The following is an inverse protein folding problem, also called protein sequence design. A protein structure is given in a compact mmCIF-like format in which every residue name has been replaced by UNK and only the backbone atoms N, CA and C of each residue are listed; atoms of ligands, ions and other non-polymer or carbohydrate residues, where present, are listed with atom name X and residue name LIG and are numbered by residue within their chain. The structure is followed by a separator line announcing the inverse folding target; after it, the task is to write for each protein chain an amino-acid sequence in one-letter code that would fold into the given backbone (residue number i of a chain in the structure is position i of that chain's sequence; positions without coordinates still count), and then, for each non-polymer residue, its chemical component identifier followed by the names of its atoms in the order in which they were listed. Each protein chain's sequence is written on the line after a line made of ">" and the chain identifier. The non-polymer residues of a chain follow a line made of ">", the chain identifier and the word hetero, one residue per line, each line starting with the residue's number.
data_IF_315339326240
#
_entry.id   IF_315339326240
#
_cell.length_a   1.000
_cell.length_b   1.000
_cell.length_c   1.000
_cell.angle_alpha   90.00
_cell.angle_beta   90.00
_cell.angle_gamma   90.00
#
_symmetry.space_group_name_H-M   'P 1'
#
loop_
_entity.id
_entity.type
_entity.pdbx_description
1 polymer ?
#
# COMPACT_ATOMS: atom_id res chain seq x y z
N UNK A 1 20.66 -5.92 8.75
CA UNK A 1 19.41 -5.25 9.24
C UNK A 1 18.64 -4.66 8.19
N UNK A 2 18.42 -5.94 7.67
CA UNK A 2 17.54 -6.03 6.38
C UNK A 2 16.13 -5.70 6.81
N UNK A 3 15.79 -4.24 6.63
CA UNK A 3 14.20 -3.67 6.50
C UNK A 3 14.06 -4.55 4.88
N UNK A 4 13.87 -5.87 4.84
CA UNK A 4 12.51 -6.06 3.94
C UNK A 4 11.05 -5.33 3.60
N UNK A 5 10.95 -4.23 3.77
CA UNK A 5 9.77 -3.31 3.59
C UNK A 5 9.44 -3.80 2.47
N UNK A 6 7.54 -4.18 3.11
CA UNK A 6 6.76 -5.26 2.02
C UNK A 6 6.59 -4.09 0.66
N UNK A 7 7.50 -4.61 -0.19
CA UNK A 7 6.63 -4.17 -1.98
C UNK A 7 6.47 -2.61 -2.03
N UNK A 8 6.42 -1.89 -1.19
CA UNK A 8 6.15 -0.58 -1.82
C UNK A 8 7.40 -0.10 -2.54
N UNK A 9 7.66 0.01 -4.09
CA UNK A 9 8.31 0.82 -4.93
C UNK A 9 7.61 2.09 -4.66
N UNK A 10 9.23 3.14 -3.66
CA UNK A 10 9.38 4.28 -3.14
C UNK A 10 8.94 5.10 -4.69
N UNK A 11 9.06 4.05 -6.09
CA UNK A 11 8.94 4.96 -7.23
C UNK A 11 7.31 5.09 -7.56
N UNK A 12 6.08 4.75 -7.11
CA UNK A 12 4.78 5.19 -7.12
C UNK A 12 3.73 5.76 -6.69
N UNK A 13 2.94 6.23 -7.22
CA UNK A 13 1.87 7.38 -6.48
C UNK A 13 0.73 6.04 -5.55
N UNK A 14 0.59 6.27 -4.42
CA UNK A 14 -0.15 5.09 -3.66
C UNK A 14 -1.48 4.89 -4.18
N UNK A 15 -1.74 5.63 -4.78
CA UNK A 15 -3.44 5.80 -4.58
C UNK A 15 -3.69 5.33 -6.39
N UNK A 16 -2.39 5.29 -7.24
CA UNK A 16 -2.74 5.36 -8.66
C UNK A 16 -2.09 3.83 -9.08
N UNK A 17 -3.32 2.75 -9.29
CA UNK A 17 -2.52 1.29 -9.72
C UNK A 17 -2.94 0.93 -11.54
N UNK A 18 -2.01 0.79 -11.85
CA UNK A 18 -2.45 0.75 -13.32
C UNK A 18 -3.22 -0.97 -13.53
N UNK A 19 -3.70 -1.00 -14.39
CA UNK A 19 -4.78 -1.95 -14.80
C UNK A 19 -4.21 -2.49 -16.24
N UNK A 20 -4.67 -3.93 -16.72
CA UNK A 20 -4.23 -4.68 -17.77
C UNK A 20 -4.75 -3.78 -19.05
N UNK A 21 -6.00 -2.83 -19.00
CA UNK A 21 -6.67 -2.03 -19.54
C UNK A 21 -6.88 -0.55 -19.61
N UNK A 22 -5.72 -0.30 -18.44
CA UNK A 22 -5.98 1.19 -18.19
C UNK A 22 -5.47 1.80 -17.01
N UNK A 23 -6.10 2.28 -16.07
CA UNK A 23 -5.74 2.78 -14.45
C UNK A 23 -7.02 2.78 -13.86
N UNK A 24 -6.47 2.51 -12.39
CA UNK A 24 -7.53 2.63 -10.83
C UNK A 24 -6.79 3.70 -10.53
N UNK A 25 -7.59 4.89 -10.38
CA UNK A 25 -7.64 5.90 -9.30
C UNK A 25 -7.91 6.04 -8.02
N UNK A 26 -7.62 5.90 -6.91
CA UNK A 26 -8.16 5.97 -5.80
C UNK A 26 -8.02 7.22 -5.27
N UNK A 27 -9.24 7.41 -3.91
CA UNK A 27 -9.66 8.60 -3.22
C UNK A 27 -8.46 8.55 -1.94
N UNK A 28 -7.04 9.52 -1.69
CA UNK A 28 -6.79 9.60 -0.88
C UNK A 28 -7.23 9.69 0.79
N UNK A 29 -8.01 9.66 0.55
CA UNK A 29 -8.94 9.70 1.63
C UNK A 29 -9.26 8.45 2.82
N UNK A 30 -9.55 7.33 1.72
CA UNK A 30 -9.44 6.02 1.92
C UNK A 30 -8.40 5.92 2.67
N UNK A 31 -7.36 5.73 2.62
CA UNK A 31 -5.74 5.39 3.70
C UNK A 31 -5.69 6.51 4.74
N UNK A 32 -5.87 7.60 4.02
CA UNK A 32 -5.46 8.54 4.63
C UNK A 32 -5.63 8.52 6.51
N UNK A 33 -4.16 8.87 7.25
CA UNK A 33 -4.36 8.06 8.83
C UNK A 33 -4.62 6.80 8.82
N UNK A 34 -4.69 6.26 7.78
CA UNK A 34 -4.44 4.68 8.55
C UNK A 34 -3.30 3.99 8.17
N UNK A 35 -3.28 2.92 8.37
CA UNK A 35 -1.74 1.93 8.15
C UNK A 35 -2.15 0.57 6.70
N UNK A 36 -3.37 1.49 5.84
CA UNK A 36 -3.39 0.82 4.87
C UNK A 36 -2.59 1.16 3.65
N UNK A 37 -1.82 0.14 3.04
CA UNK A 37 -2.03 0.67 1.84
C UNK A 37 -2.71 0.10 0.52
N UNK A 38 -2.21 0.82 -0.95
CA UNK A 38 -2.65 -0.27 -2.01
C UNK A 38 -1.97 -1.20 -2.96
N UNK A 39 -1.99 -2.41 -3.09
CA UNK A 39 -0.95 -2.65 -3.86
C UNK A 39 -1.11 -2.22 -5.17
N UNK A 40 -0.11 -3.20 -6.30
CA UNK A 40 -0.16 -3.21 -7.29
C UNK A 40 -1.78 -3.68 -8.62
N UNK A 41 -1.92 -4.86 -7.71
CA UNK A 41 -3.71 -5.40 -7.45
C UNK A 41 -4.59 -4.67 -7.46
N UNK A 42 -4.61 -3.50 -6.65
CA UNK A 42 -5.26 -3.27 -6.09
C UNK A 42 -6.15 -3.17 -4.64
N UNK A 43 -5.86 -4.01 -4.20
CA UNK A 43 -5.95 -4.75 -2.68
C UNK A 43 -5.54 -3.65 -1.31
N UNK A 44 -6.25 -3.52 -0.67
CA UNK A 44 -6.18 -2.70 0.48
C UNK A 44 -4.82 -3.73 1.44
N UNK A 45 -3.63 -3.84 1.32
CA UNK A 45 -2.84 -3.92 2.80
C UNK A 45 -2.47 -3.48 3.82
N UNK A 46 -2.55 -3.93 4.61
CA UNK A 46 -2.19 -3.59 6.38
C UNK A 46 -0.46 -3.65 6.57
N UNK A 47 -0.24 -2.02 6.16
CA UNK A 47 1.34 -2.24 6.45
C UNK A 47 2.31 -2.49 7.83
N UNK A 48 1.83 -2.76 8.81
CA UNK A 48 2.26 -3.07 10.25
C UNK A 48 2.83 -4.39 10.72
N UNK A 49 2.31 -5.65 9.57
CA UNK A 49 2.34 -6.70 10.21
C UNK A 49 3.41 -7.31 9.17
N UNK A 50 4.34 -7.49 8.87
CA UNK A 50 5.88 -7.98 8.27
C UNK A 50 5.36 -9.42 8.42
N UNK A 51 4.52 -9.73 7.36
CA UNK A 51 4.38 -10.94 7.17
C UNK A 51 5.45 -12.35 7.59
N UNK A 52 6.79 -11.81 7.80
CA UNK A 52 8.14 -12.70 8.11
C UNK A 52 8.39 -12.61 9.71
N UNK A 53 7.19 -11.50 10.17
CA UNK A 53 7.80 -11.15 11.79
C UNK A 53 6.55 -12.27 12.61
N UNK A 54 5.19 -12.21 11.77
CA UNK A 54 4.35 -13.05 12.72
C UNK A 54 4.89 -14.41 12.36
N UNK A 55 5.32 -15.08 10.92
CA UNK A 55 5.60 -16.57 10.69
C UNK A 55 7.19 -16.90 11.64
N UNK A 56 7.75 -16.15 11.57
CA UNK A 56 9.22 -15.82 12.53
C UNK A 56 8.70 -16.23 14.12
N UNK A 57 7.60 -15.42 14.70
CA UNK A 57 7.20 -15.59 16.15
C UNK A 57 6.49 -16.82 16.62
N UNK A 58 5.94 -17.77 15.32
CA UNK A 58 4.76 -18.56 15.21
C UNK A 58 5.81 -19.97 15.03
N UNK A 59 6.73 -19.65 14.33
CA UNK A 59 7.89 -20.86 14.15
C UNK A 59 8.96 -20.76 15.52
N UNK A 60 8.70 -19.83 15.77
CA UNK A 60 10.23 -19.90 17.24
C UNK A 60 9.21 -20.02 18.41
N UNK A 61 8.01 -19.60 18.95
CA UNK A 61 6.95 -20.25 19.78
C UNK A 61 6.90 -22.15 19.56
N UNK A 62 6.39 -21.95 18.47
CA UNK A 62 6.48 -23.85 18.28
C UNK A 62 7.69 -24.75 18.86
N UNK A 63 8.91 -23.78 18.21
CA UNK A 63 9.74 -24.72 18.54
C UNK A 63 10.70 -24.85 20.09
N UNK A 64 10.16 -23.74 20.83
CA UNK A 64 10.05 -23.59 22.31
C UNK A 64 9.19 -24.36 23.20
N UNK A 65 8.04 -24.61 22.72
CA UNK A 65 7.05 -25.68 23.15
C UNK A 65 7.39 -27.24 23.18
N UNK A 66 7.65 -27.38 21.81
CA UNK A 66 7.74 -28.93 21.31
C UNK A 66 9.47 -29.11 21.80
N UNK A 67 10.45 -28.48 22.18
CA UNK A 67 11.74 -28.59 22.95
C UNK A 67 11.38 -29.09 24.59
N UNK A 68 10.21 -27.52 25.06
CA UNK A 68 10.01 -27.96 26.76
C UNK A 68 8.94 -28.70 26.94
N UNK A 69 7.76 -29.25 25.77
CA UNK A 69 7.57 -30.57 26.18
C UNK A 69 7.25 -32.16 25.85
N UNK A 70 8.55 -32.10 24.77
CA UNK A 70 8.75 -33.09 23.82
C UNK A 70 9.60 -33.94 24.61
N UNK A 71 9.39 -34.60 25.73
CA UNK A 71 10.24 -35.76 26.72
C UNK A 71 11.20 -36.44 25.81
N UNK A 72 12.23 -35.64 25.12
CA UNK A 72 13.19 -36.23 24.55
C UNK A 72 13.08 -37.13 23.32
N UNK A 73 11.44 -37.48 23.11
CA UNK A 73 11.55 -38.52 22.26
C UNK A 73 11.25 -37.36 20.77
N UNK A 74 11.94 -37.85 19.92
CA UNK A 74 12.01 -36.90 19.02
C UNK A 74 10.98 -36.59 18.50
N UNK A 75 10.16 -38.02 17.70
CA UNK A 75 8.48 -38.01 17.10
C UNK A 75 7.51 -37.36 17.75
N UNK A 76 8.13 -37.15 19.46
CA UNK A 76 6.57 -36.76 20.13
C UNK A 76 7.11 -35.07 19.68
N UNK A 77 8.23 -34.47 19.91
CA UNK A 77 8.63 -33.28 19.68
C UNK A 77 7.87 -32.62 18.58
N UNK A 78 8.49 -33.72 17.30
CA UNK A 78 7.80 -33.30 16.03
C UNK A 78 6.35 -33.07 16.00
N UNK A 79 5.34 -33.91 16.74
CA UNK A 79 3.95 -33.49 16.82
C UNK A 79 3.67 -32.68 16.91
N UNK A 80 3.96 -32.61 18.55
CA UNK A 80 3.81 -30.98 19.60
C UNK A 80 4.22 -30.08 18.09
N UNK A 81 5.83 -29.41 17.68
CA UNK A 81 6.24 -28.81 16.99
C UNK A 81 5.01 -28.43 15.92
N UNK A 82 4.58 -29.94 15.25
CA UNK A 82 3.40 -29.21 13.86
C UNK A 82 2.06 -28.64 14.67
N UNK A 83 1.73 -29.63 15.62
CA UNK A 83 0.42 -29.35 16.33
C UNK A 83 0.41 -27.47 16.40
N UNK A 84 1.37 -27.80 17.42
CA UNK A 84 1.45 -26.12 18.03
C UNK A 84 1.57 -24.59 17.07
N UNK A 85 2.32 -25.15 15.75
CA UNK A 85 2.45 -24.60 14.49
C UNK A 85 0.87 -23.75 13.93
N UNK A 86 0.29 -25.05 13.96
CA UNK A 86 -0.99 -25.21 12.88
C UNK A 86 -1.86 -24.14 14.13
N UNK A 87 -2.01 -24.16 15.71
CA UNK A 87 -2.43 -22.97 16.08
C UNK A 87 -1.98 -21.79 16.16
N UNK A 88 -0.50 -21.83 16.02
CA UNK A 88 -0.22 -20.15 16.18
C UNK A 88 -0.88 -19.25 14.85
N UNK A 89 -0.75 -20.31 13.79
CA UNK A 89 -0.96 -20.18 12.23
C UNK A 89 -2.26 -19.15 12.65
N UNK A 90 -3.27 -20.51 13.02
CA UNK A 90 -4.69 -20.09 13.35
C UNK A 90 -4.85 -18.62 13.98
N UNK A 91 -4.24 -18.95 15.07
CA UNK A 91 -3.69 -17.46 16.16
C UNK A 91 -3.92 -16.34 15.31
N UNK A 92 -2.61 -16.27 14.89
CA UNK A 92 -2.74 -15.35 13.79
C UNK A 92 -3.45 -14.67 13.14
N UNK A 93 -4.15 -15.61 12.22
CA UNK A 93 -4.84 -15.01 11.10
C UNK A 93 -6.17 -14.76 11.92
N UNK A 94 -6.79 -15.02 12.83
CA UNK A 94 -8.00 -14.98 13.95
C UNK A 94 -7.32 -13.03 14.44
N UNK A 95 -6.55 -12.75 14.77
CA UNK A 95 -6.07 -11.87 15.64
C UNK A 95 -6.00 -10.41 14.07
N UNK A 96 -5.09 -11.33 12.90
CA UNK A 96 -5.36 -10.27 11.81
C UNK A 96 -6.89 -10.04 11.02
N UNK A 97 -7.64 -11.11 11.06
CA UNK A 97 -9.41 -10.84 11.11
C UNK A 97 -9.55 -9.62 11.99
N UNK A 98 -9.77 -10.04 13.16
CA UNK A 98 -10.17 -8.85 14.15
C UNK A 98 -10.00 -7.51 13.65
N UNK A 99 -8.32 -7.63 13.71
CA UNK A 99 -7.97 -6.23 13.59
C UNK A 99 -8.51 -5.60 12.03
N UNK A 100 -8.77 -6.42 11.43
CA UNK A 100 -8.93 -5.66 9.64
C UNK A 100 -10.77 -5.36 9.97
N UNK A 101 -11.43 -6.20 10.64
CA UNK A 101 -12.89 -6.11 11.15
C UNK A 101 -12.92 -4.92 11.62
N UNK A 102 -11.93 -4.09 12.35
CA UNK A 102 -11.78 -2.82 13.61
C UNK A 102 -11.64 -2.24 12.61
N UNK A 103 -10.67 -1.79 12.16
CA UNK A 103 -9.76 -0.98 11.21
C UNK A 103 -9.90 -1.28 9.71
N UNK A 104 -11.47 -1.44 9.30
CA UNK A 104 -11.26 -1.88 7.76
C UNK A 104 -11.84 -0.29 7.68
N UNK A 105 -10.46 0.36 6.51
CA UNK A 105 -10.84 1.67 5.98
C UNK A 105 -11.60 1.76 5.15
N UNK A 106 -12.37 1.06 4.57
CA UNK A 106 -13.63 1.37 3.57
C UNK A 106 -14.66 1.72 4.55
N UNK A 107 -15.22 0.68 5.44
CA UNK A 107 -15.92 1.00 6.73
C UNK A 107 -15.77 2.69 7.45
N UNK A 108 -14.76 2.92 7.65
CA UNK A 108 -14.21 4.24 7.75
C UNK A 108 -14.29 5.70 6.94
N UNK A 109 -14.10 4.82 5.74
CA UNK A 109 -14.42 6.46 4.65
C UNK A 109 -15.79 6.50 4.36
N UNK A 110 -17.10 5.16 4.29
CA UNK A 110 -18.03 5.10 4.15
C UNK A 110 -19.03 6.09 5.40
N UNK A 111 -18.39 5.78 6.55
CA UNK A 111 -18.85 6.66 7.66
C UNK A 111 -18.35 8.11 7.69
N UNK A 112 -17.65 8.63 6.70
CA UNK A 112 -17.20 9.86 6.55
C UNK A 112 -17.90 10.47 5.73
N UNK A 113 -18.03 9.36 4.52
CA UNK A 113 -18.30 9.92 2.89
C UNK A 113 -19.79 9.32 2.40
N UNK A 114 -20.04 8.61 3.44
CA UNK A 114 -21.04 7.97 2.83
C UNK A 114 -21.42 6.97 1.78
N UNK A 115 -21.78 6.85 1.00
CA UNK A 115 -21.94 5.92 -0.52
C UNK A 115 -20.88 6.48 -1.17
N UNK A 116 -20.15 7.50 -1.26
CA UNK A 116 -19.30 7.45 -2.43
C UNK A 116 -18.67 6.73 -3.03
N UNK A 117 -17.97 6.93 -4.01
CA UNK A 117 -16.93 6.13 -5.12
C UNK A 117 -15.39 6.84 -4.30
N UNK A 118 -14.82 5.66 -3.75
CA UNK A 118 -13.46 5.84 -3.37
C UNK A 118 -12.27 5.20 -4.08
N UNK A 119 -12.88 4.73 -5.87
CA UNK A 119 -11.83 4.64 -6.69
C UNK A 119 -13.01 4.56 -8.17
N UNK A 120 -12.49 4.96 -9.05
CA UNK A 120 -12.53 5.20 -10.51
C UNK A 120 -11.64 4.52 -11.46
N UNK A 121 -11.89 3.39 -12.39
CA UNK A 121 -11.47 2.84 -13.56
C UNK A 121 -11.67 3.68 -14.28
N UNK A 122 -10.37 4.11 -14.97
CA UNK A 122 -9.98 4.77 -16.18
C UNK A 122 -9.47 3.41 -17.44
N UNK A 123 -10.63 3.15 -17.88
CA UNK A 123 -10.44 2.06 -19.19
C UNK A 123 -9.81 2.26 -20.63
N UNK A 124 -9.46 3.77 -20.91
CA UNK A 124 -9.64 4.17 -21.99
C UNK A 124 -7.92 5.32 -21.71
N UNK A 125 -6.88 4.48 -22.39
CA UNK A 125 -5.64 4.91 -21.81
C UNK A 125 -5.57 6.53 -22.96
N UNK A 126 -6.33 6.27 -24.72
CA UNK A 126 -6.22 8.02 -24.97
C UNK A 126 -7.11 9.04 -24.35
N UNK A 127 -7.96 8.75 -23.75
CA UNK A 127 -8.78 9.57 -23.21
C UNK A 127 -8.12 10.91 -22.53
N UNK A 128 -8.33 11.46 -21.97
CA UNK A 128 -7.69 12.85 -21.30
C UNK A 128 -7.26 12.37 -19.64
N UNK A 129 -8.47 11.67 -19.29
CA UNK A 129 -8.37 11.24 -18.00
C UNK A 129 -7.13 10.26 -18.28
N UNK A 130 -7.00 9.00 -18.80
CA UNK A 130 -5.63 8.51 -19.60
C UNK A 130 -4.33 9.31 -19.69
N UNK A 131 -4.44 10.05 -20.05
CA UNK A 131 -3.36 11.14 -20.27
C UNK A 131 -2.87 11.25 -19.15
N UNK A 132 -4.02 12.21 -18.16
CA UNK A 132 -3.41 12.45 -16.68
C UNK A 132 -2.70 11.37 -16.05
N UNK A 133 -3.69 10.50 -15.87
CA UNK A 133 -3.08 8.92 -15.19
C UNK A 133 -1.50 8.87 -15.45
N UNK A 134 -1.15 8.30 -16.62
CA UNK A 134 -0.18 8.28 -17.33
C UNK A 134 1.04 9.49 -17.26
N UNK A 135 0.64 10.68 -17.00
CA UNK A 135 1.79 11.95 -16.65
C UNK A 135 1.45 11.76 -15.16
N UNK A 136 1.06 11.45 -14.16
CA UNK A 136 0.63 11.11 -12.77
C UNK A 136 1.67 9.79 -12.07
N UNK A 137 1.68 8.98 -13.40
CA UNK A 137 2.57 7.08 -13.10
C UNK A 137 3.74 8.45 -13.40
N UNK A 138 4.39 8.70 -14.55
CA UNK A 138 5.83 9.22 -14.66
C UNK A 138 5.99 10.24 -13.65
N UNK A 139 6.02 11.27 -12.97
CA UNK A 139 6.06 12.08 -12.30
C UNK A 139 6.13 11.48 -10.92
N UNK A 140 5.02 10.62 -10.19
CA UNK A 140 5.51 9.73 -9.29
C UNK A 140 6.68 8.87 -9.37
N UNK A 141 7.50 8.48 -10.58
CA UNK A 141 8.27 7.51 -10.68
C UNK A 141 9.67 8.78 -11.05
N UNK A 142 9.24 9.94 -10.64
CA UNK A 142 10.52 10.71 -10.90
C UNK A 142 11.56 10.92 -9.48
N UNK A 143 12.67 11.10 -9.37
CA UNK A 143 13.79 11.61 -8.09
C UNK A 143 12.89 12.75 -7.56
N UNK A 144 12.34 13.68 -8.29
CA UNK A 144 12.71 14.77 -8.25
C UNK A 144 10.90 14.90 -6.84
N UNK A 145 9.82 13.93 -7.57
CA UNK A 145 8.90 13.78 -6.71
C UNK A 145 9.11 12.86 -5.06
N UNK A 146 10.07 12.13 -5.87
CA UNK A 146 10.56 11.10 -4.48
C UNK A 146 11.02 12.01 -3.54
N UNK A 147 11.87 12.66 -3.64
CA UNK A 147 12.83 13.32 -2.68
C UNK A 147 12.08 14.68 -2.45
N UNK A 148 10.21 14.89 -3.16
CA UNK A 148 9.53 15.86 -2.31
C UNK A 148 9.61 17.10 -2.64
N UNK A 149 10.82 17.35 -4.30
CA UNK A 149 10.98 18.75 -4.52
C UNK A 149 10.06 19.58 -5.64
N UNK A 150 9.53 18.70 -6.10
CA UNK A 150 8.01 18.93 -6.96
C UNK A 150 6.86 18.62 -6.11
N UNK A 151 6.55 18.41 -5.33
CA UNK A 151 5.52 18.26 -4.01
C UNK A 151 5.37 17.53 -3.04
N UNK A 152 6.15 18.61 -2.30
CA UNK A 152 6.73 18.38 -1.13
C UNK A 152 5.72 18.13 0.31
N UNK A 153 4.13 18.60 -0.13
CA UNK A 153 2.63 17.93 0.16
C UNK A 153 2.11 16.80 -0.20
N UNK A 154 2.73 15.99 -1.00
CA UNK A 154 2.50 14.95 -1.53
C UNK A 154 1.03 15.19 -2.37
N UNK A 155 0.40 16.28 -2.63
CA UNK A 155 -1.06 16.34 -3.39
C UNK A 155 -1.27 15.77 -4.33
N UNK A 156 -0.49 15.21 -5.35
CA UNK A 156 -0.47 14.75 -6.67
C UNK A 156 -1.46 13.76 -6.29
N UNK A 157 -2.01 12.85 -5.64
CA UNK A 157 -2.90 11.74 -5.52
C UNK A 157 -3.97 12.96 -5.67
N UNK A 158 -4.35 13.92 -4.88
CA UNK A 158 -5.23 14.30 -4.55
C UNK A 158 -5.87 14.60 -5.69
N UNK A 159 -5.24 15.82 -6.26
CA UNK A 159 -5.00 15.94 -7.48
C UNK A 159 -5.65 15.58 -8.36
N UNK A 160 -4.89 14.42 -8.51
CA UNK A 160 -5.34 13.03 -9.54
C UNK A 160 -6.72 12.81 -9.26
N UNK A 161 -7.04 12.25 -8.36
CA UNK A 161 -8.91 11.93 -7.54
C UNK A 161 -9.38 13.36 -8.51
N UNK A 162 -9.76 14.65 -7.88
CA UNK A 162 -10.26 15.19 -8.06
C UNK A 162 -10.63 15.57 -9.50
N UNK A 163 -9.38 15.74 -10.01
CA UNK A 163 -9.34 15.27 -11.77
C UNK A 163 -10.39 14.52 -12.35
N UNK A 164 -9.82 13.46 -11.80
CA UNK A 164 -10.61 12.30 -12.71
C UNK A 164 -12.30 11.74 -12.40
N UNK A 165 -12.59 11.49 -10.69
CA UNK A 165 -13.30 11.12 -10.43
C UNK A 165 -14.45 12.49 -10.12
N UNK A 166 -13.78 13.88 -9.87
CA UNK A 166 -14.74 14.93 -9.65
C UNK A 166 -14.86 15.67 -11.47
N UNK A 167 -14.09 15.45 -11.88
CA UNK A 167 -13.88 16.37 -13.34
C UNK A 167 -13.92 17.11 -13.59
N UNK A 168 -13.13 17.80 -12.47
CA UNK A 168 -12.54 19.39 -12.22
C UNK A 168 -11.65 19.94 -12.79
N UNK A 169 -11.55 20.70 -14.00
CA UNK A 169 -10.22 20.65 -14.84
C UNK A 169 -9.22 21.65 -13.94
N UNK A 170 -9.39 22.83 -13.49
CA UNK A 170 -8.44 23.01 -12.65
C UNK A 170 -7.26 22.40 -11.69
N UNK A 171 -7.57 21.10 -10.88
CA UNK A 171 -7.20 20.22 -10.56
C UNK A 171 -6.63 19.32 -11.49
N UNK A 172 -6.94 18.92 -13.01
CA UNK A 172 -6.24 18.69 -13.78
C UNK A 172 -4.95 19.93 -14.67
N UNK A 173 -5.11 20.66 -14.53
CA UNK A 173 -4.33 21.94 -14.72
C UNK A 173 -2.79 21.65 -13.60
N UNK A 174 -3.33 21.99 -12.36
CA UNK A 174 -2.73 21.60 -11.41
C UNK A 174 -1.57 20.44 -11.26
N UNK A 175 -2.13 19.17 -11.95
CA UNK A 175 -1.21 17.99 -12.47
C UNK A 175 -0.66 18.45 -13.25
N UNK A 176 -1.10 18.93 -14.29
CA UNK A 176 -0.37 19.77 -15.73
C UNK A 176 1.13 20.59 -15.34
N UNK A 177 0.86 21.40 -14.12
CA UNK A 177 1.65 22.51 -13.33
C UNK A 177 2.96 21.96 -13.12
N UNK A 178 2.41 20.32 -12.64
CA UNK A 178 3.75 19.67 -11.60
C UNK A 178 4.91 19.26 -12.64
N UNK A 179 5.52 20.12 -12.81
CA UNK A 179 7.07 19.37 -13.96
C UNK A 179 7.99 19.30 -13.26
N UNK A 180 8.77 18.07 -13.58
CA UNK A 180 9.58 18.21 -13.15
C UNK A 180 10.86 19.60 -13.41
N UNK A 181 11.68 20.03 -12.71
CA UNK A 181 12.62 21.38 -12.95
C UNK A 181 13.32 20.80 -14.27
N UNK A 182 13.56 21.75 -15.06
CA UNK A 182 14.87 21.23 -16.06
C UNK A 182 16.04 21.14 -14.91
N UNK A 183 16.49 20.01 -15.68
CA UNK A 183 18.14 19.48 -14.62
C UNK A 183 19.26 20.64 -15.46
N UNK A 184 19.14 21.69 -14.38
CA UNK A 184 20.31 22.59 -14.53
C UNK A 184 20.97 21.82 -13.65
N UNK A 185 22.87 21.73 -14.10
CA UNK A 185 23.57 21.08 -13.54
C UNK A 185 23.44 20.74 -11.69
N UNK A 186 23.52 19.46 -11.57
CA UNK A 186 23.60 19.27 -9.85
C UNK A 186 24.58 19.82 -9.42
N UNK A 187 24.28 20.74 -8.71
CA UNK A 187 25.18 21.25 -7.79
C UNK A 187 25.49 19.91 -6.29
N UNK A 188 26.57 19.59 -7.07
CA UNK A 188 27.21 18.38 -6.32
C UNK A 188 28.10 19.20 -5.12
N UNK A 189 27.86 19.17 -4.25
CA UNK A 189 28.63 19.77 -3.03
C UNK A 189 27.83 21.15 -2.26
N UNK A 190 27.87 21.39 -1.15
CA UNK A 190 28.82 20.66 0.21
C UNK A 190 28.54 20.14 1.41
#
# INVERSE_FOLDING_TARGET
>A
MNDVTTGARTDRLPTLVRTKHGYRVYDPALIAGTRYVIDDAGDLVYTRLPAGLMTGTAVLTSAVVAVTVGDNLWGWSLLIFLGTLALAFTAAVAVLSVIHAVTDPVRAYRRRFGHARFAVDVTDRSSAAGQLCARAERLAASRSWQSGRIDPTRTLGGLLWTAVAGGEEWAAEAVQSLTEPATGPDLTWV
#
